data_IF_921997119080
#
_entry.id   IF_921997119080
#
_cell.length_a   1.000
_cell.length_b   1.000
_cell.length_c   1.000
_cell.angle_alpha   90.00
_cell.angle_beta   90.00
_cell.angle_gamma   90.00
#
_symmetry.space_group_name_H-M   'P 1'
#
loop_
_entity.id
_entity.type
_entity.pdbx_description
1 polymer ?
#
# COMPACT_ATOMS: atom_id res chain seq x y z
N UNK A 1 3.41 9.91 -16.71
CA UNK A 1 3.29 11.17 -16.16
C UNK A 1 3.55 11.12 -15.35
N UNK A 2 3.93 12.54 -14.72
CA UNK A 2 4.48 12.76 -13.28
C UNK A 2 3.35 12.60 -12.12
N UNK A 3 2.23 12.53 -12.31
CA UNK A 3 1.21 11.89 -11.33
C UNK A 3 1.71 9.91 -11.48
N UNK A 4 1.56 10.01 -12.17
CA UNK A 4 1.73 8.15 -11.93
C UNK A 4 2.88 7.88 -11.46
N UNK A 5 4.21 8.40 -11.83
CA UNK A 5 5.38 8.43 -11.68
C UNK A 5 5.18 8.69 -9.52
N UNK A 6 4.89 9.91 -9.15
CA UNK A 6 3.94 10.08 -7.77
C UNK A 6 4.00 8.70 -7.07
N UNK A 7 2.40 8.14 -8.21
CA UNK A 7 1.99 6.89 -8.08
C UNK A 7 2.55 5.71 -7.43
N UNK A 8 3.13 5.07 -8.48
CA UNK A 8 3.64 4.23 -8.52
C UNK A 8 5.09 4.18 -7.78
N UNK A 9 5.09 5.13 -7.58
CA UNK A 9 6.89 5.53 -6.14
C UNK A 9 6.08 5.11 -4.70
N UNK A 10 5.00 5.55 -4.55
CA UNK A 10 4.65 5.59 -2.98
C UNK A 10 3.65 3.56 -3.06
N UNK A 11 3.71 3.03 -4.38
CA UNK A 11 3.00 1.70 -4.49
C UNK A 11 4.64 0.73 -4.03
N UNK A 12 5.72 1.41 -4.28
CA UNK A 12 6.26 0.75 -4.34
C UNK A 12 6.93 0.91 -3.22
N UNK A 13 7.02 1.83 -2.56
CA UNK A 13 7.46 1.98 -1.01
C UNK A 13 6.79 1.43 -0.15
N UNK A 14 5.12 1.58 -0.61
CA UNK A 14 4.45 0.84 1.02
C UNK A 14 5.13 -0.78 0.63
N UNK A 15 5.08 -1.93 -0.76
CA UNK A 15 5.61 -2.62 -1.08
C UNK A 15 6.72 -2.74 -0.16
N UNK A 16 7.50 -2.31 -0.26
CA UNK A 16 8.80 -2.49 0.97
C UNK A 16 8.83 -2.50 2.15
N UNK A 17 7.65 -1.61 2.50
CA UNK A 17 8.04 -1.68 4.19
C UNK A 17 6.51 -2.40 4.31
N UNK A 18 6.27 -3.55 3.62
CA UNK A 18 5.32 -4.68 4.14
C UNK A 18 6.39 -5.68 4.21
N UNK A 19 7.45 -5.54 2.96
CA UNK A 19 8.50 -6.71 3.12
C UNK A 19 9.05 -6.53 4.28
N UNK A 20 9.09 -5.71 5.39
CA UNK A 20 10.51 -5.14 6.28
C UNK A 20 9.47 -5.48 7.64
N UNK A 21 8.21 -5.77 7.60
CA UNK A 21 7.30 -6.31 8.84
C UNK A 21 6.17 -5.62 8.48
N UNK A 22 5.83 -4.47 8.25
CA UNK A 22 4.82 -3.31 8.31
C UNK A 22 3.54 -4.90 7.57
N UNK A 23 2.44 -4.27 8.51
CA UNK A 23 1.41 -5.41 7.92
C UNK A 23 -0.09 -4.24 7.10
N UNK A 24 -0.74 -4.96 6.47
CA UNK A 24 -1.70 -3.50 5.86
C UNK A 24 -2.05 -2.85 6.43
N UNK A 25 -2.45 -3.34 8.39
CA UNK A 25 -3.08 -1.89 9.26
C UNK A 25 -2.34 -0.95 9.16
N UNK A 26 -0.88 -1.30 9.77
CA UNK A 26 0.38 -0.49 9.51
C UNK A 26 0.15 0.51 8.76
N UNK A 27 0.18 0.23 7.30
CA UNK A 27 0.13 0.56 6.10
C UNK A 27 -1.40 1.57 5.83
N UNK A 28 -2.59 1.64 6.28
CA UNK A 28 -3.57 2.08 6.73
C UNK A 28 -3.45 3.69 7.03
N UNK A 29 -3.12 2.98 8.18
CA UNK A 29 -2.59 4.72 9.16
C UNK A 29 -1.52 5.08 8.57
N UNK A 30 -0.65 4.83 7.97
CA UNK A 30 0.30 5.73 6.96
C UNK A 30 -0.80 6.54 6.04
N UNK A 31 -1.53 5.39 5.36
CA UNK A 31 -2.59 5.78 4.02
C UNK A 31 -3.30 7.28 4.78
N UNK A 32 -3.89 7.44 5.84
CA UNK A 32 -4.67 8.26 6.45
C UNK A 32 -3.75 9.38 6.54
N UNK A 33 -2.90 8.90 7.36
CA UNK A 33 -2.24 10.39 7.73
C UNK A 33 -1.56 11.45 6.33
N UNK A 34 -1.51 10.75 5.44
CA UNK A 34 -1.41 11.64 3.98
C UNK A 34 -2.71 12.15 3.74
N UNK A 35 -3.87 11.43 3.64
CA UNK A 35 -5.38 11.73 3.13
C UNK A 35 -5.18 12.92 3.93
N UNK A 36 -5.29 13.07 5.03
CA UNK A 36 -5.43 14.33 6.09
C UNK A 36 -4.38 15.24 5.61
N UNK A 37 -3.44 14.90 5.01
CA UNK A 37 -2.79 15.87 4.62
C UNK A 37 -2.91 16.24 3.04
N UNK A 38 -3.63 15.65 2.21
CA UNK A 38 -4.25 15.93 1.32
C UNK A 38 -3.01 15.53 -0.13
N UNK A 39 -2.44 14.44 0.19
CA UNK A 39 -1.18 14.17 -0.81
C UNK A 39 -2.35 13.09 -1.10
N UNK A 40 -2.93 12.91 -1.98
CA UNK A 40 -3.95 12.33 -2.80
C UNK A 40 -3.17 11.44 -4.13
N UNK A 41 -2.29 11.49 -4.02
CA UNK A 41 -1.51 10.49 -5.39
C UNK A 41 -0.50 9.57 -4.65
N UNK A 42 -0.10 10.26 -3.57
CA UNK A 42 0.61 9.20 -2.50
C UNK A 42 -0.58 7.88 -1.87
N UNK A 43 -1.50 9.06 -1.15
CA UNK A 43 -2.19 8.13 -0.26
C UNK A 43 -2.58 6.87 -1.75
N UNK A 44 -3.13 7.60 -2.82
CA UNK A 44 -3.03 6.58 -3.81
C UNK A 44 -2.43 5.51 -4.28
N UNK A 45 -0.95 5.43 -4.38
CA UNK A 45 -0.07 4.44 -4.04
C UNK A 45 -0.09 3.58 -3.57
N UNK A 46 -0.14 3.83 -2.26
CA UNK A 46 -0.42 3.24 -0.67
C UNK A 46 -1.56 2.18 -1.06
N UNK A 47 -2.69 3.05 -0.91
CA UNK A 47 -3.82 2.17 -1.48
C UNK A 47 -3.83 1.12 -2.08
N UNK A 48 -3.16 1.21 -3.31
CA UNK A 48 -2.94 0.27 -4.35
C UNK A 48 -2.24 -0.91 -3.61
N UNK A 49 -1.45 -0.39 -3.08
CA UNK A 49 -0.16 -1.50 -2.21
C UNK A 49 -1.16 -2.73 -1.10
N UNK A 50 -1.67 -1.66 -0.51
CA UNK A 50 -3.02 -1.94 0.50
C UNK A 50 -3.68 -3.58 -0.31
N UNK A 51 -4.33 -3.09 -1.44
CA UNK A 51 -5.17 -4.01 -2.09
C UNK A 51 -4.68 -5.34 -2.39
N UNK A 52 -3.01 -5.25 -2.78
CA UNK A 52 -2.40 -6.11 -3.57
C UNK A 52 -1.64 -7.04 -2.09
N UNK A 53 -1.56 -6.28 -1.20
CA UNK A 53 -1.21 -7.16 -0.09
C UNK A 53 -2.20 -8.05 0.26
N UNK A 54 -3.53 -7.42 0.27
CA UNK A 54 -4.53 -8.40 1.01
C UNK A 54 -4.97 -9.27 0.18
N UNK A 55 -4.27 -8.79 -1.56
CA UNK A 55 -4.84 -9.86 -2.11
C UNK A 55 -3.79 -11.28 -2.24
N UNK A 56 -2.75 -11.20 -1.88
CA UNK A 56 -1.68 -11.99 -1.80
C UNK A 56 -2.06 -12.80 -0.19
N UNK A 57 -2.31 -12.22 0.92
CA UNK A 57 -2.64 -12.49 2.00
C UNK A 57 -4.23 -13.67 1.91
N UNK A 58 -4.60 -13.57 1.17
CA UNK A 58 -6.41 -14.34 0.48
C UNK A 58 -5.52 -15.38 -0.04
N UNK A 59 -4.30 -15.39 -1.39
CA UNK A 59 -4.01 -16.38 -1.74
C UNK A 59 -3.28 -17.46 -0.99
N UNK A 60 -2.29 -16.84 0.20
CA UNK A 60 -1.70 -17.85 1.08
C UNK A 60 -2.59 -18.53 1.62
N UNK A 61 -4.01 -17.91 2.21
CA UNK A 61 -4.92 -18.82 3.14
C UNK A 61 -5.37 -19.66 2.38
N UNK A 62 -5.73 -19.98 1.24
CA UNK A 62 -6.33 -20.44 0.14
C UNK A 62 -5.42 -21.80 0.17
N UNK A 63 -4.39 -20.99 -0.08
CA UNK A 63 -3.32 -22.29 -0.83
C UNK A 63 -2.47 -23.08 1.17
N UNK A 64 -2.81 -22.66 1.94
CA UNK A 64 -2.09 -23.32 3.40
C UNK A 64 -3.26 -23.98 3.91
N UNK A 65 -4.08 -24.06 3.14
CA UNK A 65 -5.80 -25.23 3.42
C UNK A 65 -5.72 -26.61 2.88
#
# INVERSE_FOLDING_TARGET
GLKNDIIYQFYYIALYDYEKGNDADDLRIIMYDYEDKELYLECEGIRLAIEYIEFLELIKEIIDE
#
